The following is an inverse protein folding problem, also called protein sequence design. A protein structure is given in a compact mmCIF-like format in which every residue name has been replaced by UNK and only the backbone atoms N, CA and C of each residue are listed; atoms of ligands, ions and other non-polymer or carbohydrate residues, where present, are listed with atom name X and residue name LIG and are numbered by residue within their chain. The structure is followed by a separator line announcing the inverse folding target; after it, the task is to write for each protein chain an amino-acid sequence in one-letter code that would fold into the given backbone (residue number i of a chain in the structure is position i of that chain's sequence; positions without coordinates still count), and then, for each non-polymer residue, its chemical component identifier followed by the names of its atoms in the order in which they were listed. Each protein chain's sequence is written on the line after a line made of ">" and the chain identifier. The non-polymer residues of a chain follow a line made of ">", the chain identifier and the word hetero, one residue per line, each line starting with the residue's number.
data_IF_878920658994
#
_entry.id   IF_878920658994
#
_cell.length_a   1.000
_cell.length_b   1.000
_cell.length_c   1.000
_cell.angle_alpha   90.00
_cell.angle_beta   90.00
_cell.angle_gamma   90.00
#
_symmetry.space_group_name_H-M   'P 1'
#
loop_
_entity.id
_entity.type
_entity.pdbx_description
1 polymer ?
#
# COMPACT_ATOMS: atom_id res chain seq x y z
N UNK A 1 17.85 -11.47 16.97
CA UNK A 1 17.09 -10.52 15.75
C UNK A 1 17.19 -9.29 16.49
N UNK A 2 18.85 -9.17 16.06
CA UNK A 2 19.45 -7.97 16.47
C UNK A 2 20.74 -7.15 15.92
N UNK A 3 19.45 -6.53 14.48
CA UNK A 3 20.73 -6.16 13.23
C UNK A 3 20.24 -5.39 13.26
N UNK A 4 18.83 -4.80 13.38
CA UNK A 4 18.74 -3.72 12.88
C UNK A 4 19.52 -1.97 13.22
N UNK A 5 19.66 -1.38 12.72
CA UNK A 5 20.27 -0.19 12.99
C UNK A 5 19.51 1.17 12.30
N UNK A 6 19.84 2.32 12.71
CA UNK A 6 19.69 3.21 11.87
C UNK A 6 20.54 4.02 10.95
N UNK A 7 19.58 4.44 10.17
CA UNK A 7 20.84 5.15 8.42
C UNK A 7 22.03 5.60 9.13
N UNK A 8 23.12 4.84 9.16
CA UNK A 8 24.50 5.52 9.45
C UNK A 8 25.22 6.13 8.35
N UNK A 9 24.63 5.98 7.12
CA UNK A 9 25.28 6.55 5.63
C UNK A 9 26.20 8.29 5.63
N UNK A 10 27.52 8.20 5.08
CA UNK A 10 28.09 9.09 5.12
C UNK A 10 27.80 9.96 4.33
N UNK A 11 27.11 11.71 4.98
CA UNK A 11 27.04 12.36 4.06
C UNK A 11 25.61 13.06 4.77
N UNK A 12 25.04 12.86 5.67
CA UNK A 12 24.25 13.15 6.62
C UNK A 12 25.01 14.07 7.23
N UNK A 13 25.56 14.95 6.92
CA UNK A 13 26.38 16.04 7.26
C UNK A 13 26.12 17.07 6.77
N UNK A 14 25.38 18.37 7.02
CA UNK A 14 24.84 19.63 6.25
C UNK A 14 25.91 20.55 6.66
N UNK A 15 26.23 21.47 5.63
CA UNK A 15 26.41 22.65 6.12
C UNK A 15 25.84 23.95 6.34
N UNK A 16 24.54 23.65 6.73
CA UNK A 16 23.78 24.94 6.71
C UNK A 16 23.09 24.59 8.33
N UNK A 17 22.50 25.53 8.94
CA UNK A 17 22.23 25.54 10.37
C UNK A 17 21.41 24.58 11.41
N UNK A 18 21.56 23.73 10.00
CA UNK A 18 20.36 22.56 11.18
C UNK A 18 21.60 21.27 11.01
N UNK A 19 21.55 20.28 12.10
CA UNK A 19 21.94 19.05 11.73
C UNK A 19 21.59 18.19 11.69
N UNK A 20 22.05 16.92 11.22
CA UNK A 20 21.24 15.71 11.45
C UNK A 20 21.54 15.06 12.07
N UNK A 21 20.23 14.06 12.87
CA UNK A 21 20.64 13.68 14.60
C UNK A 21 19.55 12.25 14.36
N UNK A 22 19.83 11.98 15.94
CA UNK A 22 18.95 10.51 16.22
C UNK A 22 19.27 9.05 15.28
N UNK A 23 18.22 9.05 14.56
CA UNK A 23 17.70 7.55 14.16
C UNK A 23 17.24 7.93 13.04
N UNK A 24 17.54 8.22 11.69
CA UNK A 24 16.90 7.85 10.54
C UNK A 24 16.14 6.72 9.88
N UNK A 25 15.44 6.04 9.42
CA UNK A 25 14.83 5.01 8.74
C UNK A 25 16.40 4.23 7.52
N UNK A 26 16.25 3.05 7.95
CA UNK A 26 17.85 2.27 7.20
C UNK A 26 17.23 1.68 6.28
N UNK A 27 16.71 2.67 5.03
CA UNK A 27 16.08 1.86 3.45
C UNK A 27 17.58 1.15 3.13
N UNK A 28 18.64 1.80 3.37
CA UNK A 28 20.19 0.60 2.72
C UNK A 28 19.75 -0.05 2.92
N UNK A 29 19.58 -0.65 4.26
CA UNK A 29 19.44 -2.65 4.89
C UNK A 29 18.43 -3.12 4.84
N UNK A 30 17.24 -1.98 4.67
CA UNK A 30 15.82 -2.49 4.68
C UNK A 30 15.89 -3.13 3.32
N UNK A 31 16.48 -2.66 1.93
CA UNK A 31 16.06 -3.19 0.74
C UNK A 31 17.05 -3.94 0.26
N UNK A 32 18.38 -4.14 1.04
CA UNK A 32 18.99 -5.37 0.89
C UNK A 32 18.53 -6.28 1.32
N UNK A 33 18.19 -6.34 2.84
CA UNK A 33 17.69 -7.29 3.16
C UNK A 33 16.34 -7.92 2.45
N UNK A 34 15.43 -7.12 1.59
CA UNK A 34 14.54 -7.28 1.07
C UNK A 34 14.67 -7.60 -0.29
N UNK A 35 15.78 -7.61 -0.94
CA UNK A 35 15.94 -7.99 -2.57
C UNK A 35 16.89 -9.62 -1.66
N UNK A 36 17.21 -9.94 -1.11
CA UNK A 36 17.53 -11.35 -0.89
C UNK A 36 15.91 -11.80 -0.20
N UNK A 37 15.38 -11.78 0.89
CA UNK A 37 13.92 -12.38 1.15
C UNK A 37 12.75 -12.40 0.21
N UNK A 38 12.81 -11.76 -0.03
CA UNK A 38 11.73 -11.54 -1.66
C UNK A 38 12.41 -11.69 -2.85
N UNK A 39 13.89 -11.82 -3.35
CA UNK A 39 14.48 -11.78 -4.70
C UNK A 39 13.95 -13.66 -5.03
N UNK A 40 14.15 -13.65 -6.20
CA UNK A 40 13.79 -14.87 -7.20
C UNK A 40 14.61 -16.21 -5.99
N UNK A 41 14.10 -17.27 -5.71
CA UNK A 41 14.55 -18.42 -5.65
C UNK A 41 15.61 -18.84 -6.50
N UNK A 42 16.48 -19.73 -6.11
CA UNK A 42 16.94 -20.24 -7.50
C UNK A 42 16.05 -21.36 -7.80
N UNK A 43 15.87 -21.30 -8.97
CA UNK A 43 14.65 -22.56 -9.26
C UNK A 43 13.95 -22.27 -10.17
N UNK A 44 13.17 -21.21 -10.64
CA UNK A 44 12.06 -20.95 -11.29
C UNK A 44 12.67 -19.63 -12.26
N UNK A 45 12.45 -19.83 -13.64
CA UNK A 45 12.51 -18.82 -14.37
C UNK A 45 10.89 -18.27 -15.26
N UNK A 46 10.02 -19.17 -14.80
CA UNK A 46 8.77 -18.88 -15.53
C UNK A 46 8.15 -17.70 -15.52
N UNK A 47 6.97 -17.27 -16.26
CA UNK A 47 6.57 -16.01 -16.52
C UNK A 47 5.97 -15.03 -14.92
N UNK A 48 5.63 -16.32 -14.20
CA UNK A 48 5.05 -15.88 -12.87
C UNK A 48 6.39 -15.81 -11.76
N UNK A 49 7.55 -16.32 -12.08
CA UNK A 49 8.48 -15.87 -11.01
C UNK A 49 8.87 -14.16 -11.78
N UNK A 50 8.95 -14.35 -12.98
CA UNK A 50 9.50 -13.05 -13.28
C UNK A 50 8.23 -11.26 -12.89
N UNK A 51 6.88 -11.95 -13.50
CA UNK A 51 5.77 -10.96 -12.51
C UNK A 51 5.85 -10.92 -11.35
N UNK A 52 6.32 -12.09 -10.45
CA UNK A 52 6.09 -11.79 -8.97
C UNK A 52 7.25 -10.69 -8.61
N UNK A 53 8.65 -10.70 -9.36
CA UNK A 53 9.74 -10.32 -9.21
C UNK A 53 9.52 -8.86 -9.27
N UNK A 54 8.64 -8.54 -10.90
CA UNK A 54 8.70 -7.09 -11.11
C UNK A 54 7.51 -6.38 -10.15
N UNK A 55 6.49 -7.47 -9.39
CA UNK A 55 5.61 -6.12 -8.44
C UNK A 55 6.47 -6.43 -7.08
N UNK A 56 7.10 -6.96 -6.64
CA UNK A 56 8.04 -6.83 -5.85
C UNK A 56 8.97 -5.50 -5.75
N UNK A 57 9.71 -5.12 -6.96
CA UNK A 57 10.27 -4.50 -7.31
C UNK A 57 9.42 -2.90 -7.23
N UNK A 58 8.13 -3.32 -7.66
CA UNK A 58 7.14 -1.89 -7.54
C UNK A 58 7.08 -1.54 -6.26
N UNK A 59 6.28 -2.50 -5.69
CA UNK A 59 6.58 -2.75 -4.18
C UNK A 59 7.33 -2.03 -3.29
N UNK A 60 8.95 -2.53 -3.34
CA UNK A 60 10.13 -1.87 -2.44
C UNK A 60 9.76 -0.44 -3.57
N UNK A 61 9.91 -0.16 -4.77
CA UNK A 61 9.64 1.12 -4.93
C UNK A 61 8.78 2.37 -4.73
N UNK A 62 7.61 1.81 -4.33
CA UNK A 62 6.59 2.24 -3.95
C UNK A 62 7.16 3.06 -2.39
N UNK A 63 7.34 2.18 -1.09
CA UNK A 63 7.84 1.96 0.04
C UNK A 63 9.14 3.51 0.20
N UNK A 64 10.02 3.36 -1.14
CA UNK A 64 11.22 4.23 -1.42
C UNK A 64 10.85 5.70 -1.32
N UNK A 65 9.97 5.73 -2.25
CA UNK A 65 9.20 7.28 -2.98
C UNK A 65 8.76 7.90 -1.38
N UNK A 66 8.21 7.10 -0.58
CA UNK A 66 7.91 7.72 0.24
C UNK A 66 8.52 8.11 1.50
N UNK A 67 9.59 8.18 1.38
CA UNK A 67 11.32 8.50 1.83
C UNK A 67 11.54 10.39 1.92
N UNK A 68 11.05 10.86 3.18
CA UNK A 68 11.16 11.93 3.38
C UNK A 68 11.84 12.60 3.94
N UNK A 69 12.44 14.00 4.53
CA UNK A 69 13.38 14.62 5.28
C UNK A 69 12.49 15.44 6.89
N UNK A 70 12.30 14.55 7.54
CA UNK A 70 11.42 14.93 8.84
C UNK A 70 12.32 15.94 9.52
N UNK A 71 11.46 17.17 10.03
CA UNK A 71 12.81 17.99 11.54
C UNK A 71 11.88 18.53 12.46
N UNK A 72 12.70 18.14 13.88
CA UNK A 72 12.30 18.72 14.66
C UNK A 72 12.82 19.83 15.32
N UNK A 73 12.07 20.93 15.71
CA UNK A 73 12.19 22.33 15.81
C UNK A 73 12.90 22.17 17.52
N UNK A 74 13.88 22.91 17.78
CA UNK A 74 14.34 23.21 19.48
C UNK A 74 14.92 24.76 19.61
N UNK A 75 14.59 25.75 18.95
CA UNK A 75 15.12 26.87 19.39
C UNK A 75 14.35 27.58 20.28
N UNK A 76 14.55 28.41 21.01
CA UNK A 76 14.11 29.21 22.06
C UNK A 76 12.05 29.19 21.59
N UNK A 77 11.23 29.19 22.61
CA UNK A 77 10.16 29.42 22.66
C UNK A 77 9.50 28.44 21.34
N UNK A 78 10.39 27.12 20.64
CA UNK A 78 9.81 26.64 19.71
C UNK A 78 9.81 27.09 18.26
N UNK A 79 10.59 28.02 18.56
CA UNK A 79 11.38 28.24 16.94
C UNK A 79 12.51 27.23 16.12
N UNK A 80 12.33 27.57 14.84
CA UNK A 80 13.57 26.76 14.17
C UNK A 80 14.41 27.06 14.04
N UNK A 81 15.26 28.15 14.48
CA UNK A 81 16.46 28.87 14.03
C UNK A 81 17.56 27.67 14.03
N UNK A 82 16.97 26.65 15.21
CA UNK A 82 18.20 25.40 15.39
C UNK A 82 16.53 24.46 14.95
N UNK A 83 17.07 23.44 14.81
CA UNK A 83 16.42 22.21 14.19
C UNK A 83 16.96 20.91 14.37
N UNK A 84 16.66 19.78 13.90
CA UNK A 84 17.71 18.79 14.13
C UNK A 84 16.82 17.79 12.86
N UNK A 85 17.10 17.08 11.52
CA UNK A 85 16.75 16.60 11.00
C UNK A 85 16.97 14.70 10.21
N UNK A 86 16.33 14.13 10.34
CA UNK A 86 16.36 12.34 9.68
C UNK A 86 15.21 12.72 8.86
N UNK A 87 15.79 11.22 7.82
CA UNK A 87 15.16 10.71 7.01
C UNK A 87 14.28 9.54 7.74
N UNK A 88 12.61 9.63 7.07
CA UNK A 88 11.63 9.17 7.62
C UNK A 88 10.46 8.50 6.54
N UNK A 89 10.16 7.20 6.41
CA UNK A 89 9.26 6.79 5.73
C UNK A 89 7.80 7.36 5.73
N UNK A 90 7.32 7.95 4.82
CA UNK A 90 5.63 7.84 4.86
C UNK A 90 4.85 7.49 5.84
N UNK A 91 3.86 8.14 6.27
CA UNK A 91 2.61 6.90 7.08
C UNK A 91 2.03 6.02 5.82
N UNK A 92 2.00 4.12 6.69
CA UNK A 92 2.02 3.44 5.23
C UNK A 92 0.74 3.27 4.63
N UNK A 93 -0.78 4.11 5.25
CA UNK A 93 -1.48 4.88 4.30
C UNK A 93 -1.27 5.74 2.91
N UNK A 94 -0.27 6.05 3.37
CA UNK A 94 0.13 6.77 1.83
C UNK A 94 0.71 5.85 0.48
N UNK A 95 1.70 5.02 1.20
CA UNK A 95 2.60 3.91 0.01
C UNK A 95 0.91 2.97 -0.24
N UNK A 96 0.04 2.68 0.64
CA UNK A 96 -0.79 1.89 -0.07
C UNK A 96 -1.87 2.60 -0.64
N UNK A 97 -2.22 3.60 -0.57
CA UNK A 97 -3.42 4.68 -1.62
C UNK A 97 -2.32 4.47 -2.86
N UNK A 98 -1.01 4.69 -2.69
CA UNK A 98 -0.58 5.12 -4.18
C UNK A 98 -0.07 3.24 -4.84
N UNK A 99 -0.05 2.21 -3.96
CA UNK A 99 -0.20 1.07 -4.72
C UNK A 99 -1.69 1.19 -5.21
N UNK A 100 -2.54 0.91 -4.37
CA UNK A 100 -4.08 0.66 -5.13
C UNK A 100 -4.22 1.54 -6.06
N UNK A 101 -3.74 2.70 -6.93
CA UNK A 101 -3.52 3.62 -7.53
C UNK A 101 -2.95 2.66 -9.17
N UNK A 102 -2.10 2.32 -8.97
CA UNK A 102 -1.14 0.98 -9.76
C UNK A 102 -1.55 -0.69 -9.92
N UNK A 103 -2.67 -0.74 -8.39
CA UNK A 103 -3.47 -1.87 -8.60
C UNK A 103 -5.04 -1.62 -9.69
N UNK A 104 -5.55 -0.28 -9.98
CA UNK A 104 -6.54 -0.20 -10.54
C UNK A 104 -6.01 -0.30 -11.93
N UNK A 105 -4.32 0.72 -12.24
CA UNK A 105 -3.96 0.49 -13.75
C UNK A 105 -3.32 -0.85 -13.86
N UNK A 106 -3.25 -1.73 -13.37
CA UNK A 106 -2.23 -2.88 -13.77
C UNK A 106 -2.75 -3.32 -15.04
N UNK A 107 -1.35 -3.86 -15.73
CA UNK A 107 -1.31 -4.25 -16.78
C UNK A 107 -1.15 -6.10 -17.23
N UNK A 108 -1.97 -6.55 -17.95
CA UNK A 108 -1.90 -7.54 -18.49
C UNK A 108 -0.99 -7.66 -19.17
N UNK A 109 0.44 -9.03 -18.73
CA UNK A 109 1.23 -9.02 -19.38
C UNK A 109 1.29 -11.13 -20.00
N UNK A 110 2.26 -11.11 -21.13
CA UNK A 110 1.93 -12.34 -21.60
C UNK A 110 3.73 -12.57 -21.81
N UNK A 111 4.23 -13.95 -21.84
CA UNK A 111 5.04 -14.21 -22.32
C UNK A 111 5.51 -13.97 -23.74
N UNK A 112 6.51 -13.63 -23.90
CA UNK A 112 7.76 -13.94 -25.08
C UNK A 112 8.37 -14.50 -25.50
N UNK A 113 9.78 -14.97 -25.81
CA UNK A 113 10.67 -15.46 -25.99
C UNK A 113 12.14 -14.18 -26.74
N UNK A 114 12.88 -13.78 -26.47
CA UNK A 114 13.64 -12.88 -26.81
C UNK A 114 14.38 -13.34 -27.93
N UNK A 115 14.34 -13.71 -28.78
CA UNK A 115 15.49 -14.93 -29.67
C UNK A 115 16.66 -14.84 -29.74
N UNK A 116 17.49 -13.27 -29.49
CA UNK A 116 18.57 -12.76 -28.97
C UNK A 116 19.10 -13.40 -27.93
N UNK A 117 18.60 -13.24 -27.01
CA UNK A 117 19.04 -13.53 -25.37
C UNK A 117 18.31 -14.98 -24.42
N UNK A 118 18.00 -15.82 -25.39
CA UNK A 118 16.98 -16.79 -24.68
C UNK A 118 16.56 -16.62 -23.93
N UNK A 119 15.91 -15.23 -23.16
CA UNK A 119 14.94 -14.49 -22.02
C UNK A 119 13.73 -14.72 -22.32
N UNK A 120 13.00 -14.85 -21.20
CA UNK A 120 11.29 -14.70 -21.41
C UNK A 120 11.41 -13.43 -20.61
N UNK A 121 10.96 -12.15 -21.40
CA UNK A 121 10.86 -10.91 -21.17
C UNK A 121 8.99 -11.00 -20.83
N UNK A 122 8.68 -10.36 -20.10
CA UNK A 122 7.01 -9.30 -19.83
C UNK A 122 6.56 -8.90 -20.77
N UNK A 123 5.92 -8.83 -21.49
CA UNK A 123 4.81 -7.91 -22.79
C UNK A 123 3.95 -7.62 -22.41
N UNK A 124 3.18 -6.26 -22.60
CA UNK A 124 1.98 -6.13 -22.72
C UNK A 124 0.98 -5.55 -24.26
N UNK A 125 0.15 -6.94 -24.06
CA UNK A 125 -0.43 -6.94 -25.46
C UNK A 125 -0.61 -5.73 -25.74
N UNK A 126 -0.47 -5.68 -27.45
CA UNK A 126 -0.80 -4.26 -28.26
C UNK A 126 -2.42 -4.12 -27.73
N UNK A 127 -2.68 -2.32 -27.97
CA UNK A 127 -4.38 -1.69 -27.86
C UNK A 127 -4.65 -2.40 -29.46
N UNK A 128 -6.12 -2.95 -29.55
CA UNK A 128 -6.65 -2.97 -29.96
C UNK A 128 -6.69 -1.96 -31.25
N UNK A 129 -6.07 -2.18 -32.34
CA UNK A 129 -5.86 -1.17 -33.63
C UNK A 129 -4.51 -0.39 -33.88
N UNK A 130 -3.70 -0.95 -32.75
CA UNK A 130 -1.96 -0.93 -33.37
C UNK A 130 -1.34 -1.21 -33.51
N UNK A 131 0.12 -1.18 -34.80
CA UNK A 131 0.50 -2.23 -35.45
C UNK A 131 1.90 -2.71 -34.81
N UNK A 132 1.98 -1.65 -33.74
CA UNK A 132 2.98 -1.99 -32.79
C UNK A 132 3.11 -3.66 -31.72
N UNK A 133 3.76 -4.26 -31.96
CA UNK A 133 4.61 -5.26 -31.00
C UNK A 133 4.21 -4.97 -29.41
N UNK A 134 3.67 -5.68 -28.63
CA UNK A 134 3.22 -4.99 -27.48
C UNK A 134 4.98 -4.86 -26.87
N UNK A 135 4.42 -3.47 -26.32
CA UNK A 135 5.56 -2.99 -25.04
C UNK A 135 5.92 -3.60 -23.97
N UNK A 136 7.00 -3.75 -23.63
CA UNK A 136 7.26 -3.87 -22.00
C UNK A 136 6.99 -2.74 -20.79
N UNK A 137 6.33 -3.41 -19.90
CA UNK A 137 5.53 -3.14 -18.95
C UNK A 137 6.28 -2.03 -18.07
N UNK A 138 5.81 -0.78 -17.63
CA UNK A 138 6.92 1.04 -16.71
C UNK A 138 7.32 0.01 -15.69
N UNK A 139 8.17 0.63 -15.18
CA UNK A 139 8.70 0.14 -14.16
C UNK A 139 8.32 -0.04 -12.51
N UNK A 140 6.89 1.00 -12.93
CA UNK A 140 5.89 1.73 -11.74
C UNK A 140 5.01 0.70 -12.49
N UNK A 141 4.58 0.11 -13.27
CA UNK A 141 3.24 -0.64 -12.96
C UNK A 141 3.08 -1.91 -12.62
N UNK A 142 2.08 -2.07 -11.93
CA UNK A 142 1.81 -3.74 -11.56
C UNK A 142 1.63 -4.09 -12.77
N UNK A 143 1.76 -5.87 -12.34
CA UNK A 143 1.51 -6.68 -13.74
C UNK A 143 1.10 -8.18 -13.23
N UNK A 144 -0.37 -8.23 -14.14
CA UNK A 144 -0.78 -10.03 -13.83
C UNK A 144 -1.01 -10.70 -15.31
N UNK A 145 -0.89 -12.21 -14.67
CA UNK A 145 -1.12 -12.76 -16.40
C UNK A 145 -2.36 -13.41 -16.33
N UNK A 146 -3.21 -13.55 -15.54
CA UNK A 146 -4.25 -13.98 -15.66
C UNK A 146 -6.01 -13.35 -15.06
N UNK A 147 -7.00 -13.39 -15.92
CA UNK A 147 -7.70 -12.50 -14.95
C UNK A 147 -8.29 -12.58 -14.06
N UNK A 148 -8.83 -12.20 -12.99
CA UNK A 148 -9.19 -12.40 -11.46
C UNK A 148 -10.12 -13.33 -11.59
N UNK A 149 -10.67 -14.10 -11.09
CA UNK A 149 -11.81 -14.70 -11.08
C UNK A 149 -12.73 -13.92 -10.05
N UNK A 150 -14.33 -14.41 -10.30
CA UNK A 150 -15.72 -13.95 -9.96
C UNK A 150 -15.34 -14.47 -8.11
N UNK A 151 -15.37 -12.98 -7.57
CA UNK A 151 -15.51 -13.43 -5.72
C UNK A 151 -16.55 -13.22 -5.26
N UNK A 152 -17.71 -13.34 -6.28
CA UNK A 152 -19.29 -13.24 -5.37
C UNK A 152 -19.53 -14.32 -4.69
N UNK A 153 -19.46 -15.33 -5.20
CA UNK A 153 -19.36 -17.18 -4.75
C UNK A 153 -18.34 -17.71 -4.48
N UNK A 154 -18.43 -18.34 -3.34
CA UNK A 154 -17.58 -19.14 -2.63
C UNK A 154 -16.79 -20.16 -3.47
N UNK A 155 -15.77 -19.99 -3.43
CA UNK A 155 -14.54 -20.97 -4.78
C UNK A 155 -13.27 -20.88 -3.70
N UNK A 156 -12.74 -21.51 -4.52
CA UNK A 156 -11.20 -21.91 -4.30
C UNK A 156 -10.16 -20.94 -3.71
N UNK A 157 -10.41 -19.69 -4.33
CA UNK A 157 -10.24 -18.49 -4.12
C UNK A 157 -11.09 -17.12 -3.46
N UNK A 158 -11.94 -17.11 -2.99
CA UNK A 158 -12.66 -16.60 -2.13
C UNK A 158 -14.13 -17.44 -1.34
N UNK A 159 -14.58 -16.76 -0.03
CA UNK A 159 -15.24 -17.40 0.54
C UNK A 159 -16.88 -16.63 -0.24
N UNK A 160 -16.93 -15.86 -0.94
CA UNK A 160 -17.93 -14.92 -1.42
C UNK A 160 -18.44 -13.88 -0.63
N UNK A 161 -19.49 -13.11 -1.52
CA UNK A 161 -19.62 -11.95 -0.59
C UNK A 161 -20.91 -11.75 0.39
N UNK A 162 -21.49 -13.30 0.06
CA UNK A 162 -23.11 -12.79 0.71
C UNK A 162 -22.50 -13.01 2.76
N UNK A 163 -23.33 -12.06 3.29
CA UNK A 163 -22.93 -11.71 4.62
C UNK A 163 -22.34 -10.63 4.86
N UNK A 164 -21.49 -9.71 4.09
CA UNK A 164 -20.59 -8.82 3.86
C UNK A 164 -21.44 -7.29 3.87
N UNK A 165 -21.31 -7.20 5.40
CA UNK A 165 -21.62 -5.65 5.77
C UNK A 165 -21.20 -4.70 4.48
N UNK A 166 -21.68 -3.68 3.80
CA UNK A 166 -21.81 -2.89 2.25
C UNK A 166 -22.36 -1.16 2.68
N UNK A 167 -22.22 -0.76 1.89
CA UNK A 167 -22.49 0.95 2.11
C UNK A 167 -23.27 1.16 1.33
N UNK A 168 -24.94 1.54 1.49
CA UNK A 168 -26.16 1.74 0.24
C UNK A 168 -25.52 2.17 -0.68
N UNK A 169 -24.80 3.47 -0.57
CA UNK A 169 -24.49 4.43 -2.59
C UNK A 169 -23.10 3.94 -2.43
N UNK A 170 -22.27 3.54 -1.30
CA UNK A 170 -20.68 3.73 -2.36
C UNK A 170 -20.25 1.85 -2.62
N UNK A 171 -20.67 0.98 -2.31
CA UNK A 171 -20.60 -0.10 -2.54
C UNK A 171 -21.27 -1.38 -2.54
N UNK A 172 -22.75 -1.30 -2.19
CA UNK A 172 -23.63 -2.64 -2.30
C UNK A 172 -24.09 -3.06 -3.45
N UNK A 173 -24.06 -1.66 -4.48
CA UNK A 173 -24.21 -2.37 -5.63
C UNK A 173 -23.01 -3.57 -6.44
N UNK A 174 -21.83 -3.30 -5.92
CA UNK A 174 -20.85 -4.28 -6.73
C UNK A 174 -20.18 -5.07 -5.40
N UNK A 175 -20.48 -5.03 -4.10
CA UNK A 175 -20.24 -5.86 -3.18
C UNK A 175 -21.20 -6.83 -3.49
N UNK A 176 -22.48 -6.77 -3.78
CA UNK A 176 -23.43 -7.47 -3.14
C UNK A 176 -23.66 -8.05 -5.06
N UNK A 177 -22.93 -7.76 -6.07
CA UNK A 177 -23.46 -8.44 -7.08
C UNK A 177 -24.12 -8.75 -7.47
N UNK A 178 -25.28 -8.03 -7.75
CA UNK A 178 -27.03 -7.61 -7.85
C UNK A 178 -27.97 -8.66 -7.10
N UNK A 179 -27.46 -9.23 -6.01
CA UNK A 179 -27.99 -10.29 -4.94
C UNK A 179 -29.29 -9.47 -4.32
N UNK A 180 -28.59 -7.91 -4.11
CA UNK A 180 -29.60 -6.79 -3.35
C UNK A 180 -28.66 -7.24 -1.46
N UNK A 181 -29.35 -6.65 -0.35
CA UNK A 181 -28.57 -6.27 0.93
C UNK A 181 -29.83 -6.48 1.55
N UNK A 182 -29.95 -7.00 2.78
CA UNK A 182 -30.64 -7.19 4.12
C UNK A 182 -30.39 -5.56 4.48
N UNK A 183 -31.12 -4.89 5.27
CA UNK A 183 -31.45 -3.70 6.21
C UNK A 183 -31.34 -4.21 7.70
N UNK A 184 -30.83 -3.92 8.29
CA UNK A 184 -31.25 -4.03 9.86
C UNK A 184 -30.81 -2.43 10.77
N UNK A 185 -31.85 -2.01 11.48
CA UNK A 185 -31.32 -1.19 12.29
C UNK A 185 -30.64 -1.86 13.63
N UNK A 186 -29.53 -0.89 14.15
CA UNK A 186 -28.88 -0.80 15.32
C UNK A 186 -28.63 -0.04 16.40
N UNK A 187 -29.17 -0.27 17.86
CA UNK A 187 -28.70 0.75 17.95
C UNK A 187 -26.88 0.90 18.79
N UNK A 188 -26.35 1.71 18.27
CA UNK A 188 -24.70 1.98 18.84
C UNK A 188 -24.39 2.78 19.50
N UNK A 189 -24.05 2.40 21.13
CA UNK A 189 -23.22 3.26 22.16
C UNK A 189 -21.94 4.11 21.85
N UNK A 190 -21.82 5.46 21.55
CA UNK A 190 -21.13 6.01 21.54
C UNK A 190 -20.80 7.16 22.49
N UNK A 191 -19.32 7.31 22.60
CA UNK A 191 -19.27 8.73 23.88
C UNK A 191 -19.60 10.21 23.08
N UNK A 192 -20.45 10.90 23.97
CA UNK A 192 -20.90 12.19 23.43
C UNK A 192 -20.83 13.22 24.71
N UNK A 193 -20.83 14.48 24.48
CA UNK A 193 -21.16 15.53 25.35
C UNK A 193 -19.92 15.44 25.94
N UNK A 194 -18.93 15.26 25.59
CA UNK A 194 -16.75 15.30 26.61
C UNK A 194 -16.66 16.33 27.11
N UNK A 195 -16.27 16.32 27.95
CA UNK A 195 -15.90 17.80 28.61
C UNK A 195 -14.66 17.48 29.41
N UNK A 196 -13.42 18.34 29.19
CA UNK A 196 -12.26 17.97 29.68
C UNK A 196 -12.35 18.87 31.12
N UNK A 197 -11.95 17.83 32.02
CA UNK A 197 -11.92 18.23 33.43
C UNK A 197 -10.42 19.03 34.15
N UNK A 198 -10.51 20.27 34.24
CA UNK A 198 -9.45 20.72 34.74
C UNK A 198 -8.41 19.98 35.98
N UNK A 199 -7.46 19.33 35.19
CA UNK A 199 -6.61 18.26 35.66
C UNK A 199 -7.02 16.96 36.22
N UNK A 200 -7.27 15.97 35.19
CA UNK A 200 -6.64 15.64 34.02
C UNK A 200 -7.14 14.52 32.66
N UNK A 201 -8.45 14.40 32.72
CA UNK A 201 -9.27 13.73 32.35
C UNK A 201 -10.51 13.72 31.64
N UNK A 202 -10.81 13.12 30.61
CA UNK A 202 -11.86 13.70 29.88
C UNK A 202 -12.83 12.52 30.27
N UNK A 203 -14.07 13.56 30.81
CA UNK A 203 -15.23 13.07 30.90
C UNK A 203 -16.59 13.36 30.27
N UNK A 204 -16.97 11.68 29.09
CA UNK A 204 -17.97 11.88 28.07
C UNK A 204 -19.11 10.79 29.22
N UNK A 205 -20.32 11.29 28.36
CA UNK A 205 -21.67 10.60 28.53
C UNK A 205 -22.00 9.42 27.39
N UNK A 206 -22.62 8.62 27.58
CA UNK A 206 -22.68 7.41 26.94
C UNK A 206 -24.30 7.91 26.31
N UNK A 207 -24.00 7.86 24.50
CA UNK A 207 -24.71 8.46 23.86
C UNK A 207 -25.59 7.16 23.13
N UNK A 208 -26.57 6.65 22.80
CA UNK A 208 -26.98 5.49 21.61
C UNK A 208 -27.44 6.73 20.05
N UNK A 209 -27.15 6.32 19.28
CA UNK A 209 -27.95 6.39 18.32
C UNK A 209 -28.35 5.07 17.12
N UNK A 210 -29.38 5.50 16.33
CA UNK A 210 -29.65 4.37 15.43
C UNK A 210 -28.60 4.69 14.23
N UNK A 211 -28.41 3.27 14.36
CA UNK A 211 -27.55 3.11 12.84
C UNK A 211 -28.05 2.12 12.03
N UNK A 212 -28.37 2.15 10.58
CA UNK A 212 -28.66 1.57 9.53
C UNK A 212 -27.35 0.08 8.79
N UNK A 213 -27.35 -0.85 9.22
CA UNK A 213 -26.23 -1.41 8.86
C UNK A 213 -27.15 -2.82 7.48
N UNK A 214 -26.20 -2.72 6.55
CA UNK A 214 -26.58 -3.18 5.11
C UNK A 214 -25.49 -4.42 5.01
N UNK A 215 -26.32 -5.61 4.88
CA UNK A 215 -25.64 -6.67 4.67
C UNK A 215 -25.86 -7.64 3.44
N UNK A 216 -25.04 -8.15 2.52
CA UNK A 216 -25.14 -8.69 1.54
C UNK A 216 -26.14 -10.23 1.43
N UNK A 217 -27.10 -10.13 0.71
CA UNK A 217 -27.29 -11.20 0.67
C UNK A 217 -27.13 -12.11 0.10
N UNK A 218 -27.63 -13.74 0.63
CA UNK A 218 -27.27 -15.11 0.05
C UNK A 218 -27.39 -14.89 -1.48
#
# INVERSE_FOLDING_TARGET
>A
MERCTCDDSPGLESRQAWQWGVCGDNLKYSTKFLSNFLGPKRGSKDLRARADAHNTHVGIKAVKSGLRTTCKCHGVSGSCAVRTCWKQLSPFRETGQALKLRYDSAVKVSSATNEALGRLELWAPARPGSPSKGLAPRSGDLVYMEDSPSFCRPSKYSPGTAGRVCSREASCSSLCCGRGYDTQSRLVAFSCHCQVQWCCYVECQQCVQEELVYTCKH
#
